data_IF_586485502070
#
_entry.id   IF_586485502070
#
_cell.length_a   1.000
_cell.length_b   1.000
_cell.length_c   1.000
_cell.angle_alpha   90.00
_cell.angle_beta   90.00
_cell.angle_gamma   90.00
#
_symmetry.space_group_name_H-M   'P 1'
#
loop_
_entity.id
_entity.type
_entity.pdbx_description
1 polymer ?
#
# COMPACT_ATOMS: atom_id res chain seq x y z
N UNK A 1 30.89 27.80 -29.90
CA UNK A 1 29.93 28.22 -29.02
C UNK A 1 28.81 27.10 -28.05
N UNK A 2 29.48 26.49 -26.73
CA UNK A 2 28.81 25.48 -26.12
C UNK A 2 27.54 26.23 -25.17
N UNK A 3 27.05 25.85 -25.08
CA UNK A 3 25.62 25.76 -24.57
C UNK A 3 25.64 24.60 -23.52
N UNK A 4 25.84 24.62 -22.11
CA UNK A 4 25.63 24.51 -21.35
C UNK A 4 24.28 24.05 -21.01
N UNK A 5 23.53 22.86 -20.93
CA UNK A 5 22.31 22.68 -20.48
C UNK A 5 22.28 22.57 -19.13
N UNK A 6 21.56 23.34 -18.37
CA UNK A 6 21.49 23.47 -17.08
C UNK A 6 20.43 22.34 -16.47
N UNK A 7 20.65 21.00 -15.37
CA UNK A 7 20.45 19.88 -14.70
C UNK A 7 18.81 20.70 -14.30
N UNK A 8 18.74 21.98 -13.88
CA UNK A 8 17.32 22.53 -12.82
C UNK A 8 16.17 22.19 -13.44
N UNK A 9 16.17 22.62 -14.72
CA UNK A 9 14.89 22.57 -15.05
C UNK A 9 13.83 21.70 -15.64
N UNK A 10 13.96 20.51 -14.76
CA UNK A 10 13.00 19.34 -14.62
C UNK A 10 12.20 19.72 -13.17
N UNK A 11 11.26 21.11 -13.19
CA UNK A 11 10.41 21.04 -12.66
C UNK A 11 9.29 20.93 -13.64
N UNK A 12 8.29 20.07 -12.78
CA UNK A 12 6.99 19.77 -13.92
C UNK A 12 6.00 20.49 -13.26
N UNK A 13 5.71 21.36 -14.26
CA UNK A 13 4.50 22.42 -14.67
C UNK A 13 3.73 21.98 -14.23
N UNK A 14 3.09 21.67 -13.45
CA UNK A 14 1.99 21.46 -12.20
C UNK A 14 1.81 20.81 -11.05
N UNK A 15 1.74 21.95 -10.21
CA UNK A 15 2.12 22.13 -8.75
C UNK A 15 0.46 21.68 -8.02
N UNK A 16 -0.46 20.70 -8.36
CA UNK A 16 -1.16 19.69 -7.87
C UNK A 16 -0.52 18.84 -7.12
N UNK A 17 -0.36 18.56 -5.80
CA UNK A 17 -0.06 17.43 -5.01
C UNK A 17 -1.26 16.69 -4.83
N UNK A 18 -0.52 15.59 -5.30
CA UNK A 18 -1.44 14.50 -5.84
C UNK A 18 -2.18 13.73 -4.67
N UNK A 19 -3.62 13.74 -3.99
CA UNK A 19 -3.94 13.42 -3.18
C UNK A 19 -3.21 11.62 -2.85
N UNK A 20 -2.89 11.64 -1.58
CA UNK A 20 -2.39 10.16 -0.93
C UNK A 20 -3.04 8.97 -1.23
N UNK A 21 -2.59 7.74 -1.53
CA UNK A 21 -3.00 6.92 -1.62
C UNK A 21 -3.48 6.16 0.00
N UNK A 22 -3.94 7.10 0.69
CA UNK A 22 -4.21 6.78 1.67
C UNK A 22 -5.87 6.03 2.36
N UNK A 23 -5.89 5.11 2.46
CA UNK A 23 -7.32 4.71 3.19
C UNK A 23 -7.86 5.83 3.72
N UNK A 24 -9.27 6.15 3.32
CA UNK A 24 -10.03 7.22 3.89
C UNK A 24 -10.41 6.80 5.25
N UNK A 25 -9.45 6.74 6.35
CA UNK A 25 -9.85 6.77 7.47
C UNK A 25 -10.37 8.02 8.40
N UNK A 26 -12.20 8.24 7.91
CA UNK A 26 -12.63 8.79 8.59
C UNK A 26 -12.27 8.40 10.39
N UNK A 27 -11.05 9.44 11.16
CA UNK A 27 -11.07 9.39 12.44
C UNK A 27 -12.22 10.34 12.85
N UNK A 28 -13.26 10.15 13.49
CA UNK A 28 -13.76 10.96 13.61
C UNK A 28 -13.19 11.74 15.46
N UNK A 29 -12.54 12.88 15.22
CA UNK A 29 -12.08 13.67 15.75
C UNK A 29 -13.31 14.25 16.83
N UNK A 30 -12.93 13.50 17.68
CA UNK A 30 -13.93 14.06 18.91
C UNK A 30 -13.09 14.50 19.96
N UNK A 31 -12.92 15.96 20.10
CA UNK A 31 -12.25 16.48 20.87
C UNK A 31 -13.19 17.07 22.01
N UNK A 32 -12.99 16.48 23.33
CA UNK A 32 -13.13 16.93 24.46
C UNK A 32 -13.10 16.68 25.42
N UNK A 33 -12.24 17.74 26.25
CA UNK A 33 -11.32 17.21 27.35
C UNK A 33 -12.79 17.11 28.48
N UNK A 34 -12.28 16.32 29.48
CA UNK A 34 -13.44 16.02 30.83
C UNK A 34 -12.90 16.99 31.97
N UNK A 35 -13.55 18.14 32.06
CA UNK A 35 -13.32 19.04 33.51
C UNK A 35 -13.67 17.96 34.65
N UNK A 36 -13.46 17.82 35.73
CA UNK A 36 -13.60 17.07 36.98
C UNK A 36 -14.88 17.20 37.61
N UNK A 37 -15.76 16.58 37.54
CA UNK A 37 -17.10 16.26 38.23
C UNK A 37 -17.39 15.77 39.14
N UNK A 38 -17.65 16.52 40.27
CA UNK A 38 -17.99 16.14 41.35
C UNK A 38 -18.86 14.85 41.92
N UNK A 39 -18.32 14.04 42.77
CA UNK A 39 -19.70 13.05 43.05
C UNK A 39 -20.64 13.27 43.95
N UNK A 40 -21.60 12.24 43.74
CA UNK A 40 -22.83 12.83 44.47
C UNK A 40 -23.10 11.39 45.05
N UNK A 41 -23.77 11.42 46.25
CA UNK A 41 -23.95 10.48 47.45
C UNK A 41 -24.91 9.22 46.55
N UNK A 42 -24.77 7.85 46.97
CA UNK A 42 -25.06 6.72 47.62
C UNK A 42 -27.10 7.07 47.64
N UNK A 43 -27.81 6.29 46.63
CA UNK A 43 -28.97 5.93 47.35
C UNK A 43 -29.61 4.48 46.90
N UNK A 44 -29.80 3.67 47.87
CA UNK A 44 -30.12 2.07 47.17
C UNK A 44 -31.63 1.99 46.82
N UNK A 45 -31.81 1.29 46.13
CA UNK A 45 -32.91 0.98 45.52
C UNK A 45 -33.23 0.07 43.98
N UNK A 46 -33.45 -0.86 44.04
CA UNK A 46 -34.38 -1.81 42.96
C UNK A 46 -33.30 -2.49 41.91
N UNK A 47 -33.41 -3.41 42.29
CA UNK A 47 -33.16 -4.81 41.05
C UNK A 47 -33.38 -4.12 39.58
N UNK A 48 -33.21 -4.14 38.43
CA UNK A 48 -33.29 -4.14 37.34
C UNK A 48 -32.49 -5.11 36.30
N UNK A 49 -32.99 -6.37 35.79
CA UNK A 49 -32.09 -7.49 34.77
C UNK A 49 -31.13 -6.03 33.89
N UNK A 50 -29.80 -6.55 33.83
CA UNK A 50 -28.62 -6.42 33.15
C UNK A 50 -29.69 -7.32 32.28
N UNK A 51 -29.98 -6.41 31.38
CA UNK A 51 -29.91 -7.03 29.69
C UNK A 51 -28.37 -6.37 29.28
N UNK A 52 -27.57 -7.32 28.96
CA UNK A 52 -26.31 -7.19 28.35
C UNK A 52 -26.53 -6.46 27.40
N UNK A 53 -25.66 -5.55 27.14
CA UNK A 53 -25.57 -4.39 25.71
C UNK A 53 -24.25 -5.30 24.97
N UNK A 54 -24.84 -6.46 24.50
CA UNK A 54 -23.47 -6.91 23.51
C UNK A 54 -23.25 -6.28 22.52
N UNK A 55 -22.51 -5.22 22.86
CA UNK A 55 -21.72 -4.23 21.95
C UNK A 55 -21.34 -5.17 20.46
N UNK A 56 -22.19 -5.25 19.21
CA UNK A 56 -21.52 -6.32 18.51
C UNK A 56 -20.29 -5.60 17.88
N UNK A 57 -19.80 -6.60 17.70
CA UNK A 57 -17.78 -6.34 17.33
C UNK A 57 -18.56 -5.64 16.03
N UNK A 58 -17.65 -4.83 15.20
CA UNK A 58 -18.30 -4.35 14.03
C UNK A 58 -18.10 -5.76 13.09
N UNK A 59 -18.43 -5.86 12.05
CA UNK A 59 -19.24 -7.27 11.17
C UNK A 59 -17.42 -7.31 10.26
N UNK A 60 -16.90 -8.21 10.60
CA UNK A 60 -15.50 -8.77 10.00
C UNK A 60 -15.65 -9.12 8.28
N UNK A 61 -15.34 -7.90 7.76
CA UNK A 61 -15.17 -7.57 6.33
C UNK A 61 -14.20 -8.04 5.87
N UNK A 62 -13.48 -8.89 6.06
CA UNK A 62 -11.91 -9.77 5.50
C UNK A 62 -12.78 -10.71 4.77
N UNK A 63 -13.61 -11.62 5.06
CA UNK A 63 -14.50 -12.64 4.29
C UNK A 63 -15.00 -11.84 2.88
N UNK A 64 -15.56 -11.23 3.16
CA UNK A 64 -16.19 -10.58 2.03
C UNK A 64 -15.02 -9.82 1.24
N UNK A 65 -14.66 -9.10 1.53
CA UNK A 65 -13.38 -8.58 0.40
C UNK A 65 -12.33 -9.44 -0.11
N UNK A 66 -12.38 -10.92 0.39
CA UNK A 66 -11.30 -11.35 -0.02
C UNK A 66 -12.37 -12.47 -1.20
N UNK A 67 -13.91 -12.44 -0.88
CA UNK A 67 -14.81 -12.76 -2.02
C UNK A 67 -15.00 -12.11 -3.23
N UNK A 68 -15.19 -10.97 -2.93
CA UNK A 68 -15.24 -9.69 -3.81
C UNK A 68 -13.62 -9.78 -4.94
N UNK A 69 -12.36 -9.88 -4.02
CA UNK A 69 -11.23 -10.02 -4.62
C UNK A 69 -11.38 -11.12 -5.79
N UNK A 70 -11.60 -12.48 -5.34
CA UNK A 70 -11.74 -13.50 -6.04
C UNK A 70 -12.68 -13.55 -7.48
N UNK A 71 -13.46 -13.43 -7.21
CA UNK A 71 -14.66 -12.55 -8.29
C UNK A 71 -14.11 -11.97 -9.02
N UNK A 72 -13.60 -11.22 -8.38
CA UNK A 72 -13.29 -9.65 -9.66
C UNK A 72 -11.47 -10.05 -10.28
N UNK A 73 -10.44 -10.90 -9.51
CA UNK A 73 -9.66 -11.56 -9.75
C UNK A 73 -9.58 -12.82 -11.44
N UNK A 74 -10.99 -13.32 -11.01
CA UNK A 74 -11.11 -14.21 -12.05
C UNK A 74 -11.79 -13.75 -13.63
N UNK A 75 -12.66 -12.12 -13.10
CA UNK A 75 -13.30 -11.65 -14.61
C UNK A 75 -11.98 -11.08 -14.96
N UNK A 76 -10.88 -10.18 -14.31
CA UNK A 76 -9.71 -9.74 -14.99
C UNK A 76 -8.96 -10.81 -15.70
N UNK A 77 -8.71 -11.84 -14.80
CA UNK A 77 -7.66 -13.09 -15.40
C UNK A 77 -8.60 -13.53 -16.98
N UNK A 78 -10.29 -13.46 -16.73
CA UNK A 78 -10.82 -14.13 -18.26
C UNK A 78 -10.79 -12.84 -19.68
N UNK A 79 -10.75 -11.67 -18.84
CA UNK A 79 -10.53 -10.37 -20.01
C UNK A 79 -8.91 -10.76 -20.71
N UNK A 80 -7.76 -11.08 -20.16
CA UNK A 80 -6.77 -11.33 -21.30
C UNK A 80 -6.06 -10.20 -20.38
N UNK A 81 -6.34 -9.25 -20.25
CA UNK A 81 -5.30 -8.11 -19.71
C UNK A 81 -4.56 -8.47 -18.31
N UNK A 82 -3.22 -7.58 -18.29
CA UNK A 82 -2.25 -8.31 -17.38
C UNK A 82 -3.36 -6.97 -15.93
N UNK A 83 -2.81 -7.58 -14.96
CA UNK A 83 -3.19 -7.23 -13.98
C UNK A 83 -2.47 -7.74 -12.71
N UNK A 84 -1.71 -7.16 -11.46
CA UNK A 84 -2.04 -7.83 -10.12
C UNK A 84 -2.36 -7.19 -8.75
N UNK A 85 -2.88 -7.93 -8.05
CA UNK A 85 -3.51 -7.28 -6.64
C UNK A 85 -2.44 -6.62 -5.97
N UNK A 86 -2.70 -5.36 -5.52
CA UNK A 86 -1.76 -4.75 -4.99
C UNK A 86 -2.58 -4.13 -3.44
N UNK A 87 -2.04 -3.38 -2.63
CA UNK A 87 -2.61 -2.73 -1.58
C UNK A 87 -3.10 -3.57 -0.42
N UNK A 88 -3.65 -3.60 0.92
CA UNK A 88 -3.60 -4.45 1.88
C UNK A 88 -3.77 -5.92 1.33
N UNK A 89 -4.45 -6.47 0.44
CA UNK A 89 -4.76 -7.75 -0.20
C UNK A 89 -3.55 -8.00 -0.49
N UNK A 90 -3.11 -7.23 -0.74
CA UNK A 90 -1.47 -8.12 -1.89
C UNK A 90 -0.48 -8.18 -0.68
N UNK A 91 -0.30 -7.37 0.80
CA UNK A 91 0.45 -7.82 1.69
C UNK A 91 -0.42 -9.37 2.35
N UNK A 92 -1.64 -8.92 2.66
CA UNK A 92 -2.43 -10.38 3.23
C UNK A 92 -2.04 -11.61 2.22
N UNK A 93 -1.98 -11.58 1.05
CA UNK A 93 -1.62 -12.92 -0.13
C UNK A 93 -0.30 -13.42 0.14
N UNK A 94 0.66 -12.06 0.63
CA UNK A 94 2.05 -12.10 1.00
C UNK A 94 2.27 -13.11 1.97
N UNK A 95 1.19 -13.28 3.15
CA UNK A 95 1.02 -13.88 4.62
C UNK A 95 1.26 -13.12 5.39
N UNK A 96 1.12 -11.91 5.32
CA UNK A 96 1.15 -10.87 6.44
C UNK A 96 0.03 -10.83 7.30
N UNK A 97 0.13 -10.67 8.29
CA UNK A 97 -1.33 -10.70 9.27
C UNK A 97 -1.73 -9.19 9.30
N UNK A 98 -2.18 -8.64 8.16
CA UNK A 98 -3.12 -7.16 8.29
C UNK A 98 -4.68 -7.78 8.36
N UNK A 99 -5.13 -6.85 8.80
CA UNK A 99 -6.65 -6.96 8.64
C UNK A 99 -6.99 -5.87 7.48
N UNK A 100 -7.90 -6.83 6.77
CA UNK A 100 -8.85 -6.10 5.62
C UNK A 100 -9.88 -5.46 5.98
N UNK A 101 -10.17 -4.11 5.69
CA UNK A 101 -11.11 -2.99 6.45
C UNK A 101 -11.62 -2.73 5.14
N UNK A 102 -10.72 -2.45 4.26
CA UNK A 102 -11.65 -1.33 2.87
C UNK A 102 -11.46 -1.97 1.87
N UNK A 103 -11.05 -1.21 0.83
CA UNK A 103 -11.34 -1.63 -0.72
C UNK A 103 -10.34 -2.81 -0.75
N UNK A 104 -10.32 -3.41 -2.03
CA UNK A 104 -9.42 -4.27 -3.30
C UNK A 104 -8.74 -3.66 -4.31
N UNK A 105 -7.99 -3.56 -4.35
CA UNK A 105 -6.75 -2.82 -5.29
C UNK A 105 -6.36 -3.78 -6.28
N UNK A 106 -6.27 -3.24 -7.63
CA UNK A 106 -6.00 -4.01 -8.79
C UNK A 106 -5.08 -2.87 -9.74
N UNK A 107 -3.61 -3.22 -9.56
CA UNK A 107 -2.91 -2.43 -10.38
C UNK A 107 -3.03 -3.14 -12.07
N UNK A 108 -3.08 -2.04 -13.16
CA UNK A 108 -3.95 -2.47 -14.63
C UNK A 108 -3.40 -1.46 -15.59
N UNK A 109 -3.07 -1.57 -16.52
CA UNK A 109 -2.51 -0.43 -17.21
C UNK A 109 -3.47 0.49 -17.81
N UNK A 110 -2.54 1.69 -17.90
CA UNK A 110 -3.58 2.62 -18.41
C UNK A 110 -4.73 2.34 -19.94
N UNK A 111 -4.03 1.37 -20.73
CA UNK A 111 -3.97 1.44 -21.88
C UNK A 111 -5.44 0.01 -22.31
N UNK A 112 -5.05 -0.77 -21.13
CA UNK A 112 -6.15 -1.83 -20.59
C UNK A 112 -7.08 -1.37 -19.95
N UNK A 113 -7.84 -0.05 -19.71
CA UNK A 113 -8.71 0.49 -18.69
C UNK A 113 -10.09 0.50 -18.90
N UNK A 114 -10.24 0.20 -20.54
CA UNK A 114 -11.08 0.15 -21.29
C UNK A 114 -11.90 -1.36 -21.27
N UNK A 115 -10.81 -2.11 -21.83
CA UNK A 115 -11.10 -3.67 -21.80
C UNK A 115 -11.88 -4.15 -20.49
N UNK A 116 -11.14 -3.67 -19.62
CA UNK A 116 -11.15 -3.99 -18.20
C UNK A 116 -12.14 -4.33 -17.66
N UNK A 117 -13.13 -2.74 -17.62
CA UNK A 117 -13.98 -1.43 -16.77
C UNK A 117 -15.04 -2.62 -17.56
N UNK A 118 -15.42 -2.37 -19.18
CA UNK A 118 -16.09 -3.39 -19.84
C UNK A 118 -16.34 -4.67 -19.42
N UNK A 119 -15.45 -5.43 -19.26
CA UNK A 119 -14.96 -6.71 -18.78
C UNK A 119 -16.02 -7.04 -16.98
N UNK A 120 -15.66 -6.10 -16.47
CA UNK A 120 -16.47 -5.96 -15.32
C UNK A 120 -17.92 -5.83 -15.05
N UNK A 121 -18.37 -4.59 -16.04
CA UNK A 121 -19.80 -4.32 -16.33
C UNK A 121 -20.75 -5.40 -16.65
N UNK A 122 -20.24 -6.51 -17.87
CA UNK A 122 -20.26 -7.39 -18.29
C UNK A 122 -20.42 -8.50 -17.61
N UNK A 123 -19.66 -8.35 -16.25
CA UNK A 123 -19.96 -9.54 -15.15
C UNK A 123 -20.98 -9.02 -14.23
N UNK A 124 -21.37 -7.79 -14.01
CA UNK A 124 -22.44 -7.27 -12.75
C UNK A 124 -21.50 -6.69 -12.05
N UNK A 125 -20.84 -6.05 -11.87
CA UNK A 125 -20.06 -4.78 -11.41
C UNK A 125 -19.98 -3.42 -11.88
N UNK A 126 -20.76 -2.66 -10.90
CA UNK A 126 -20.76 -1.37 -11.10
C UNK A 126 -19.45 -0.40 -10.92
N UNK A 127 -19.16 -0.16 -12.15
CA UNK A 127 -18.09 1.29 -12.66
C UNK A 127 -18.92 2.28 -11.93
N UNK A 128 -17.65 3.06 -11.15
CA UNK A 128 -17.91 4.92 -10.71
C UNK A 128 -16.56 4.86 -11.00
N UNK A 129 -17.20 6.07 -12.11
CA UNK A 129 -15.99 7.35 -12.21
C UNK A 129 -15.67 8.06 -11.53
N UNK A 130 -14.94 8.33 -10.77
CA UNK A 130 -14.14 9.13 -10.16
C UNK A 130 -13.81 10.17 -10.87
N UNK A 131 -13.54 11.68 -9.78
CA UNK A 131 -12.40 12.77 -10.89
C UNK A 131 -11.16 12.40 -10.98
N UNK A 132 -10.56 11.54 -10.36
CA UNK A 132 -9.38 11.44 -10.46
C UNK A 132 -8.75 10.21 -11.70
N UNK A 133 -8.47 10.58 -12.46
CA UNK A 133 -7.61 10.14 -13.67
C UNK A 133 -6.55 8.84 -13.46
N UNK A 134 -6.32 8.58 -12.35
CA UNK A 134 -5.40 7.78 -12.22
C UNK A 134 -5.59 6.25 -11.79
N UNK A 135 -7.26 6.34 -11.18
CA UNK A 135 -7.83 4.89 -10.81
C UNK A 135 -9.31 5.05 -11.61
N UNK A 136 -9.85 3.79 -11.55
CA UNK A 136 -11.61 3.40 -11.60
C UNK A 136 -12.12 3.04 -10.53
N UNK A 137 -13.23 3.57 -10.01
CA UNK A 137 -13.76 2.91 -8.60
C UNK A 137 -14.99 1.68 -9.38
N UNK A 138 -15.10 1.24 -8.44
CA UNK A 138 -16.32 -0.20 -8.59
C UNK A 138 -16.65 -0.68 -7.72
N UNK A 139 -17.99 -1.28 -7.56
CA UNK A 139 -18.47 -2.27 -6.33
C UNK A 139 -19.16 -3.40 -7.17
N UNK A 140 -18.95 -4.27 -5.89
CA UNK A 140 -19.88 -5.47 -6.57
C UNK A 140 -19.40 -5.89 -4.94
N UNK A 141 -21.02 -6.60 -4.58
CA UNK A 141 -21.11 -7.19 -3.20
C UNK A 141 -21.14 -6.55 -2.02
N UNK A 142 -21.60 -4.59 -2.04
CA UNK A 142 -21.09 -4.30 -1.40
C UNK A 142 -19.93 -3.43 -0.95
N UNK A 143 -18.32 -3.67 -1.50
CA UNK A 143 -17.49 -3.82 -1.61
C UNK A 143 -16.73 -3.05 -2.40
N UNK A 144 -16.10 -2.13 -1.71
CA UNK A 144 -15.13 -1.23 -2.92
C UNK A 144 -14.05 -2.09 -3.58
N UNK A 145 -13.94 -1.68 -4.90
CA UNK A 145 -12.64 -2.24 -5.95
C UNK A 145 -12.02 -0.85 -6.54
N UNK A 146 -10.80 -0.41 -6.57
CA UNK A 146 -9.99 0.35 -7.40
C UNK A 146 -9.48 -0.27 -8.47
N UNK A 147 -9.08 0.04 -9.51
CA UNK A 147 -8.18 -0.17 -10.94
C UNK A 147 -7.41 1.04 -10.97
N UNK A 148 -6.13 0.73 -10.44
CA UNK A 148 -5.36 1.98 -10.07
C UNK A 148 -4.47 1.34 -11.69
N UNK A 149 -4.17 2.67 -11.97
CA UNK A 149 -3.32 2.95 -13.60
C UNK A 149 -2.24 3.31 -12.83
N UNK A 150 -1.61 4.29 -11.70
CA UNK A 150 -0.39 4.42 -11.58
C UNK A 150 -0.28 4.96 -9.82
N UNK A 151 1.03 3.33 -9.46
CA UNK A 151 0.70 4.06 -7.96
C UNK A 151 1.58 4.68 -7.67
N UNK A 152 0.97 5.71 -6.44
CA UNK A 152 2.00 6.80 -5.61
C UNK A 152 2.61 7.80 -7.56
N UNK A 153 1.54 7.61 -8.31
CA UNK A 153 2.64 8.84 -9.02
C UNK A 153 2.83 8.10 -10.44
N UNK A 154 3.43 6.66 -10.04
CA UNK A 154 4.15 6.22 -10.98
C UNK A 154 3.42 4.87 -12.08
N UNK A 155 3.40 5.54 -13.14
CA UNK A 155 2.28 4.29 -14.03
C UNK A 155 2.41 3.38 -13.84
N UNK A 156 1.49 2.42 -13.85
CA UNK A 156 1.39 0.92 -13.76
C UNK A 156 2.35 0.46 -15.40
N UNK A 157 3.14 -0.43 -15.23
CA UNK A 157 4.20 -0.82 -16.99
C UNK A 157 3.75 -2.21 -16.89
N UNK A 158 3.95 -3.05 -18.01
CA UNK A 158 3.98 -4.38 -18.40
C UNK A 158 5.11 -4.83 -17.40
N UNK A 159 6.44 -4.25 -17.33
CA UNK A 159 7.42 -4.58 -16.53
C UNK A 159 7.26 -4.60 -15.02
N UNK A 160 6.53 -3.54 -14.43
CA UNK A 160 5.69 -4.18 -13.22
C UNK A 160 4.91 -5.28 -12.91
N UNK A 161 3.98 -5.14 -13.77
CA UNK A 161 3.18 -6.60 -13.87
C UNK A 161 4.03 -7.91 -13.99
N UNK A 162 4.76 -8.20 -15.23
CA UNK A 162 5.50 -9.05 -15.05
C UNK A 162 6.58 -9.56 -13.80
N UNK A 163 6.36 -8.89 -12.96
CA UNK A 163 7.24 -9.29 -11.64
C UNK A 163 6.49 -9.68 -10.80
N UNK A 164 5.39 -9.68 -10.76
CA UNK A 164 3.92 -10.12 -10.02
C UNK A 164 3.99 -11.45 -9.72
N UNK A 165 3.76 -11.48 -8.79
CA UNK A 165 3.86 -13.10 -8.15
C UNK A 165 2.49 -13.73 -8.07
N UNK A 166 2.14 -15.36 -8.68
CA UNK A 166 1.15 -15.77 -8.50
C UNK A 166 1.36 -16.46 -7.35
N UNK A 167 0.17 -15.95 -6.42
CA UNK A 167 -0.26 -16.38 -5.01
C UNK A 167 -1.30 -16.54 -4.78
N UNK A 168 -1.43 -17.63 -3.75
CA UNK A 168 -3.10 -17.40 -2.93
C UNK A 168 -3.13 -16.69 -2.69
N UNK A 169 -4.73 -16.03 -2.89
CA UNK A 169 -5.91 -15.31 -2.66
C UNK A 169 -6.84 -15.96 -1.96
N UNK A 170 -6.59 -16.64 -0.66
CA UNK A 170 -7.87 -17.22 0.18
C UNK A 170 -7.73 -19.21 -0.83
N UNK A 171 -8.81 -19.54 -1.78
CA UNK A 171 -8.80 -20.42 -2.66
C UNK A 171 -7.88 -20.52 -3.79
N UNK A 172 -8.13 -18.93 -4.37
CA UNK A 172 -7.79 -18.63 -5.88
C UNK A 172 -6.50 -17.87 -6.02
N UNK A 173 -5.84 -18.70 -7.29
CA UNK A 173 -4.12 -17.91 -7.13
C UNK A 173 -4.26 -16.82 -8.15
N UNK A 174 -4.05 -16.13 -8.47
CA UNK A 174 -4.14 -14.55 -8.93
C UNK A 174 -2.54 -14.14 -8.92
N UNK A 175 -2.05 -13.27 -10.09
CA UNK A 175 -1.06 -12.27 -9.79
C UNK A 175 -1.26 -10.97 -8.73
N UNK A 176 0.29 -11.40 -7.83
CA UNK A 176 0.31 -10.28 -6.57
C UNK A 176 1.59 -9.57 -6.84
N UNK A 177 1.60 -7.97 -6.76
CA UNK A 177 2.42 -7.12 -7.09
C UNK A 177 3.76 -8.00 -6.10
N UNK A 178 4.94 -7.77 -6.76
CA UNK A 178 6.51 -8.03 -5.78
C UNK A 178 6.19 -7.73 -4.70
N UNK A 179 7.32 -8.04 -3.95
CA UNK A 179 7.61 -7.40 -2.28
C UNK A 179 8.06 -6.33 -2.57
N UNK A 180 9.00 -6.11 -3.26
CA UNK A 180 9.65 -5.25 -3.45
C UNK A 180 8.83 -3.65 -3.77
N UNK A 181 8.15 -4.50 -5.14
CA UNK A 181 7.38 -3.12 -5.70
C UNK A 181 6.32 -2.53 -4.55
N UNK A 182 5.36 -3.66 -3.97
CA UNK A 182 4.49 -3.46 -3.00
C UNK A 182 5.12 -2.61 -1.51
N UNK A 183 6.36 -2.43 -1.32
CA UNK A 183 7.01 -1.82 -0.32
C UNK A 183 7.25 0.09 -1.19
N UNK A 184 7.70 -0.06 -2.31
CA UNK A 184 8.42 0.91 -3.33
C UNK A 184 6.87 1.72 -3.20
N UNK A 185 5.74 1.48 -3.65
CA UNK A 185 4.57 1.79 -3.77
C UNK A 185 4.26 2.81 -2.34
N UNK A 186 4.06 1.95 -1.14
CA UNK A 186 3.31 2.26 -0.10
C UNK A 186 4.23 3.43 0.37
N UNK A 187 5.64 3.26 0.02
CA UNK A 187 6.60 4.29 0.86
C UNK A 187 6.28 5.75 -0.24
N UNK A 188 6.45 5.90 -1.34
CA UNK A 188 6.01 6.79 -2.05
C UNK A 188 4.79 7.13 -1.60
N UNK A 189 3.66 6.78 -1.10
CA UNK A 189 2.71 7.12 -1.21
C UNK A 189 2.68 8.19 0.23
N UNK A 190 3.84 8.03 0.92
CA UNK A 190 3.48 8.57 2.12
C UNK A 190 3.66 9.97 1.96
N UNK A 191 3.30 11.04 2.95
CA UNK A 191 3.97 12.63 2.59
C UNK A 191 3.32 13.04 4.11
N UNK A 192 3.37 14.28 4.40
CA UNK A 192 4.12 14.99 5.84
C UNK A 192 2.53 14.79 6.64
N UNK A 193 1.31 14.72 5.64
CA UNK A 193 0.02 14.72 6.41
C UNK A 193 -0.39 13.44 6.61
N UNK A 194 0.42 12.35 5.47
CA UNK A 194 -0.24 11.30 5.40
C UNK A 194 0.96 9.95 5.63
N UNK A 195 1.29 9.39 6.92
CA UNK A 195 2.25 8.65 6.92
C UNK A 195 2.53 8.15 8.14
N UNK A 196 1.64 6.72 8.11
CA UNK A 196 1.08 5.63 9.03
C UNK A 196 2.40 5.01 9.25
N UNK A 197 3.92 5.18 9.73
CA UNK A 197 4.59 3.60 9.86
C UNK A 197 4.12 2.48 10.55
N UNK A 198 2.90 2.93 11.61
CA UNK A 198 2.67 1.98 12.01
C UNK A 198 2.07 0.45 11.45
N UNK A 199 1.33 0.96 10.55
CA UNK A 199 0.52 0.03 9.45
C UNK A 199 1.67 -0.92 8.42
N UNK A 200 2.74 0.29 8.32
CA UNK A 200 3.75 -0.76 6.78
C UNK A 200 4.67 -1.04 7.90
N UNK A 201 5.36 -0.67 9.43
CA UNK A 201 6.15 -1.94 9.82
C UNK A 201 5.80 -3.52 9.95
N UNK A 202 4.75 -3.68 10.50
CA UNK A 202 4.91 -5.58 10.20
C UNK A 202 4.86 -5.82 9.03
N UNK A 203 4.48 -5.16 7.48
CA UNK A 203 4.91 -5.57 6.13
C UNK A 203 6.07 -5.63 5.84
N UNK A 204 6.86 -4.48 6.38
CA UNK A 204 8.62 -4.59 6.16
C UNK A 204 9.22 -5.54 6.68
N UNK A 205 8.75 -5.87 8.10
CA UNK A 205 9.28 -6.75 8.92
C UNK A 205 9.10 -8.42 8.38
N UNK A 206 7.69 -8.24 7.95
CA UNK A 206 7.14 -9.65 7.40
C UNK A 206 7.40 -10.09 5.99
N UNK A 207 8.49 -9.17 5.51
CA UNK A 207 8.75 -9.23 4.03
C UNK A 207 10.07 -9.05 3.62
N UNK A 208 11.21 -8.83 5.00
CA UNK A 208 12.21 -8.93 4.93
C UNK A 208 13.56 -9.26 4.09
N UNK A 209 13.17 -10.59 4.06
CA UNK A 209 14.25 -11.33 3.31
C UNK A 209 13.29 -11.99 1.99
N UNK A 210 12.77 -10.99 1.55
CA UNK A 210 11.73 -10.92 0.47
C UNK A 210 11.98 -9.75 -0.64
N UNK A 211 12.61 -8.67 0.09
CA UNK A 211 12.57 -7.37 -0.65
C UNK A 211 13.79 -7.11 -0.62
N UNK A 212 14.41 -6.70 -2.31
CA UNK A 212 15.26 -5.74 -2.64
C UNK A 212 15.64 -4.81 -2.00
N UNK A 213 16.12 -4.63 -1.25
CA UNK A 213 16.16 -3.23 -0.30
C UNK A 213 16.89 -2.05 -0.63
N UNK A 214 18.31 -2.73 -1.51
CA UNK A 214 19.10 -1.40 -2.14
C UNK A 214 18.19 -0.94 -3.45
N UNK A 215 16.96 -1.52 -3.74
CA UNK A 215 16.07 -0.91 -4.95
C UNK A 215 15.55 -0.45 -4.27
N UNK A 216 14.94 -0.74 -3.39
CA UNK A 216 13.94 0.50 -2.18
C UNK A 216 14.39 1.74 -1.77
N UNK A 217 15.56 1.57 -1.52
CA UNK A 217 16.75 3.13 -1.09
C UNK A 217 16.66 3.53 -2.06
N UNK A 218 16.89 3.48 -3.05
CA UNK A 218 17.45 3.97 -4.77
C UNK A 218 16.44 4.53 -5.45
N UNK A 219 15.09 3.62 -5.36
CA UNK A 219 14.13 4.30 -5.97
C UNK A 219 12.87 4.93 -5.00
N UNK A 220 13.44 5.27 -3.65
CA UNK A 220 12.90 6.25 -2.66
C UNK A 220 13.46 7.08 -2.24
N UNK A 221 14.69 7.29 -2.70
CA UNK A 221 15.93 8.59 -2.02
C UNK A 221 15.38 9.48 -1.87
N UNK A 222 14.53 10.17 -3.25
CA UNK A 222 13.79 11.88 -3.46
C UNK A 222 12.52 11.99 -2.19
N UNK A 223 11.91 11.15 -1.55
CA UNK A 223 11.02 10.65 -0.54
C UNK A 223 11.48 10.91 1.01
N UNK A 224 11.51 12.01 1.70
CA UNK A 224 11.99 12.28 2.64
C UNK A 224 11.11 11.00 4.15
N UNK A 225 9.71 11.11 3.74
CA UNK A 225 9.06 9.82 4.52
C UNK A 225 9.52 8.82 4.65
N UNK A 226 9.70 8.13 3.36
CA UNK A 226 10.44 6.74 3.02
C UNK A 226 11.43 6.72 3.40
N UNK A 227 12.54 7.62 3.47
CA UNK A 227 14.11 7.56 3.72
C UNK A 227 13.87 7.61 5.41
N UNK A 228 12.80 8.33 6.19
CA UNK A 228 12.72 8.15 7.67
C UNK A 228 12.60 7.03 8.03
N UNK A 229 11.37 6.40 7.38
CA UNK A 229 10.86 4.84 7.75
C UNK A 229 12.05 4.37 7.29
N UNK A 230 12.79 3.88 6.63
CA UNK A 230 14.34 3.23 6.59
C UNK A 230 15.13 3.31 7.83
N UNK A 231 15.69 4.30 7.81
CA UNK A 231 15.91 4.41 9.20
C UNK A 231 15.65 4.03 10.45
N UNK A 232 14.29 4.14 10.10
CA UNK A 232 13.24 3.51 11.67
C UNK A 232 13.55 2.40 11.26
N UNK A 233 13.25 1.84 10.16
CA UNK A 233 14.01 0.12 10.23
C UNK A 233 15.30 -0.86 10.39
N UNK A 234 16.41 0.24 10.61
CA UNK A 234 17.98 0.33 10.91
C UNK A 234 17.72 0.62 12.54
N UNK A 235 16.90 1.43 13.14
CA UNK A 235 16.97 1.60 14.42
C UNK A 235 16.62 0.25 15.00
N UNK A 236 15.37 -0.02 14.37
CA UNK A 236 14.61 -1.41 14.96
C UNK A 236 15.70 -2.44 14.49
N UNK A 237 16.15 -2.52 14.21
CA UNK A 237 17.45 -3.92 13.46
C UNK A 237 16.55 -4.80 12.69
N UNK A 238 15.63 -4.07 12.51
CA UNK A 238 14.76 -4.87 11.15
C UNK A 238 15.97 -4.86 9.24
N UNK A 239 16.70 -4.13 9.71
CA UNK A 239 17.28 -4.14 8.85
C UNK A 239 18.91 -3.60 8.83
N UNK A 240 19.81 -4.01 8.47
CA UNK A 240 21.27 -3.76 8.79
C UNK A 240 21.63 -2.71 8.55
N UNK A 241 22.29 -1.89 9.50
CA UNK A 241 22.68 -0.41 9.32
C UNK A 241 23.57 -0.27 8.93
N UNK A 242 23.28 0.81 7.87
CA UNK A 242 24.36 1.32 6.95
C UNK A 242 25.25 1.74 7.72
N UNK A 243 26.67 1.09 7.99
CA UNK A 243 27.73 1.93 8.79
C UNK A 243 28.56 2.79 7.70
N UNK A 244 28.72 4.23 7.92
CA UNK A 244 28.98 5.07 6.75
C UNK A 244 30.19 3.94 6.08
N UNK A 245 30.70 4.24 4.93
CA UNK A 245 31.43 3.04 3.94
C UNK A 245 32.81 3.51 4.29
N UNK A 246 33.37 2.88 4.53
CA UNK A 246 34.51 2.42 4.94
C UNK A 246 35.18 2.80 4.48
N UNK A 247 36.27 4.04 4.48
CA UNK A 247 36.71 4.96 3.46
C UNK A 247 38.05 4.39 2.75
N UNK A 248 38.57 2.92 3.57
CA UNK A 248 39.61 1.93 3.80
C UNK A 248 39.71 0.75 3.47
N UNK A 249 39.21 0.28 2.77
CA UNK A 249 39.72 -1.04 2.27
C UNK A 249 40.84 -1.02 1.30
N UNK A 250 42.18 -1.22 1.60
CA UNK A 250 43.46 -0.90 0.78
C UNK A 250 43.89 -2.06 0.05
N UNK A 251 42.87 -2.90 0.10
CA UNK A 251 43.59 -4.81 -0.24
C UNK A 251 43.43 -4.84 -1.71
N UNK A 252 43.31 -3.92 -2.65
CA UNK A 252 43.60 -4.13 -3.49
C UNK A 252 44.27 -5.52 -4.18
N UNK A 253 44.36 -6.14 -5.01
CA UNK A 253 45.51 -7.15 -5.41
C UNK A 253 46.41 -6.37 -6.27
N UNK A 254 47.18 -5.67 -5.77
CA UNK A 254 48.73 -5.71 -6.16
C UNK A 254 49.74 -6.66 -6.50
N UNK A 255 49.85 -6.92 -7.83
CA UNK A 255 50.29 -7.64 -8.43
C UNK A 255 52.05 -7.53 -7.75
N UNK A 256 52.38 -8.33 -7.80
CA UNK A 256 54.06 -8.81 -7.79
C UNK A 256 54.35 -10.00 -8.81
N UNK A 257 54.86 -10.15 -10.19
CA UNK A 257 55.73 -9.97 -10.78
C UNK A 257 57.15 -9.73 -10.61
N UNK A 258 57.76 -9.98 -9.92
CA UNK A 258 59.44 -10.15 -10.36
C UNK A 258 60.26 -11.40 -9.69
N UNK A 259 60.92 -12.24 -11.09
CA UNK A 259 62.15 -12.56 -10.85
C UNK A 259 62.03 -14.04 -11.24
#
# INVERSE_FOLDING_TARGET
MNLTEDPAARRSANGEAYPSYAAHDHVLAGSGSPEPRKAPREDHGARGAHEGDTTALPPDHTQAILETTKQVGAVLKASGCPFALVGGVAAYAHGIPVRLQHDTDFAVRREDAEAVTNALRENGVRIVEPPEDWLVKARSGGEEIDLIFSLAGQPVTTELLERAQTLPVDSVHMPVIAPTDLLISRLLAFSEHHCDFGTLLPVARGLRERVDWARVRRETEDAPMAVAFLYLLELLHVLPTHGPADPADPSGPGGADRS
#
